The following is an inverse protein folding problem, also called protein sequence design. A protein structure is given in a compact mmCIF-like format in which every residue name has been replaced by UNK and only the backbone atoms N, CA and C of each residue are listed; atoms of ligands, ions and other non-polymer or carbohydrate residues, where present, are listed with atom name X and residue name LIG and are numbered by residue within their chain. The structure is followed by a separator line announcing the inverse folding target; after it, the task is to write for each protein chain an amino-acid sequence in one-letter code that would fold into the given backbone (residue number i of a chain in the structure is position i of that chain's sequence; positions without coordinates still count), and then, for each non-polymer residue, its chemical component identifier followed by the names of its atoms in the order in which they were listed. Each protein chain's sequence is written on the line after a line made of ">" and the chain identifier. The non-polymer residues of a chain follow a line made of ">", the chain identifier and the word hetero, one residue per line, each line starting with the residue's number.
data_IF_147839357732
#
_entry.id   IF_147839357732
#
_cell.length_a   1.000
_cell.length_b   1.000
_cell.length_c   1.000
_cell.angle_alpha   90.00
_cell.angle_beta   90.00
_cell.angle_gamma   90.00
#
_symmetry.space_group_name_H-M   'P 1'
#
loop_
_entity.id
_entity.type
_entity.pdbx_description
1 polymer ?
#
# COMPACT_ATOMS: atom_id res chain seq x y z
N UNK A 1 -19.56 2.73 10.41
CA UNK A 1 -18.24 2.65 9.52
C UNK A 1 -16.88 3.34 10.79
N UNK A 2 -17.20 4.24 11.42
CA UNK A 2 -16.12 4.81 12.29
C UNK A 2 -15.71 3.54 13.41
N UNK A 3 -16.52 3.12 13.81
CA UNK A 3 -16.14 1.65 14.72
C UNK A 3 -15.06 0.70 14.29
N UNK A 4 -15.14 0.79 13.03
CA UNK A 4 -14.88 -0.42 12.59
C UNK A 4 -13.02 -0.02 12.16
N UNK A 5 -12.73 1.28 11.71
CA UNK A 5 -11.58 1.78 11.87
C UNK A 5 -11.05 2.09 13.11
N UNK A 6 -11.85 2.21 14.15
CA UNK A 6 -10.81 2.87 15.31
C UNK A 6 -10.50 1.30 15.40
N UNK A 7 -11.32 0.23 15.64
CA UNK A 7 -10.94 -0.85 15.81
C UNK A 7 -9.78 -1.24 15.42
N UNK A 8 -8.92 -1.26 13.99
CA UNK A 8 -7.59 -1.53 13.57
C UNK A 8 -6.53 -0.79 14.61
N UNK A 9 -6.83 0.18 15.39
CA UNK A 9 -5.77 0.90 16.26
C UNK A 9 -6.13 0.10 18.06
N UNK A 10 -7.46 0.17 17.82
CA UNK A 10 -7.61 -0.49 19.48
C UNK A 10 -7.18 -2.11 19.47
N UNK A 11 -6.78 -3.23 18.32
CA UNK A 11 -6.66 -4.21 18.21
C UNK A 11 -5.11 -4.18 18.50
N UNK A 12 -4.08 -2.77 17.96
CA UNK A 12 -3.37 -2.81 18.35
C UNK A 12 -2.58 -2.00 19.43
N UNK A 13 -3.28 -2.07 20.48
CA UNK A 13 -2.95 -0.99 21.60
C UNK A 13 -2.63 0.68 21.47
N UNK A 14 -3.10 1.51 20.15
CA UNK A 14 -2.64 2.76 20.15
C UNK A 14 -4.15 3.42 20.78
N UNK A 15 -3.79 4.15 21.45
CA UNK A 15 -4.86 5.15 22.48
C UNK A 15 -5.30 6.31 21.18
N UNK A 16 -6.64 6.40 20.87
CA UNK A 16 -7.14 6.98 20.33
C UNK A 16 -8.35 7.94 21.55
N UNK A 17 -8.04 9.32 20.46
CA UNK A 17 -9.03 10.80 21.53
C UNK A 17 -10.11 10.68 20.22
N UNK A 18 -11.48 10.59 21.10
CA UNK A 18 -12.59 11.34 20.19
C UNK A 18 -12.42 12.98 20.10
N UNK A 19 -12.61 13.66 19.02
CA UNK A 19 -12.71 14.69 18.59
C UNK A 19 -14.11 15.44 18.59
N UNK A 20 -14.46 14.49 17.33
CA UNK A 20 -16.40 14.84 17.21
C UNK A 20 -17.03 13.76 16.73
N UNK A 21 -18.29 14.04 16.52
CA UNK A 21 -18.93 12.61 16.34
C UNK A 21 -18.69 12.27 15.11
N UNK A 22 -18.57 10.77 15.26
CA UNK A 22 -17.80 9.92 13.93
C UNK A 22 -16.20 10.05 13.75
N UNK A 23 -15.30 10.71 13.99
CA UNK A 23 -13.88 11.08 14.51
C UNK A 23 -13.18 11.04 15.63
N UNK A 24 -11.73 10.87 15.66
CA UNK A 24 -11.12 10.06 16.70
C UNK A 24 -9.88 10.83 15.97
N UNK A 25 -9.04 11.23 17.32
CA UNK A 25 -7.29 11.60 16.74
C UNK A 25 -6.49 10.22 17.36
N UNK A 26 -5.35 10.41 16.75
CA UNK A 26 -4.45 9.35 17.30
C UNK A 26 -3.42 10.21 17.35
N UNK A 27 -2.10 10.22 18.56
CA UNK A 27 -0.92 10.84 17.96
C UNK A 27 0.00 9.68 16.83
N UNK A 28 0.10 10.18 16.08
CA UNK A 28 1.25 9.93 15.08
C UNK A 28 2.43 9.28 15.24
N UNK A 29 3.12 9.47 15.87
CA UNK A 29 4.81 8.68 16.22
C UNK A 29 3.71 7.57 17.39
N UNK A 30 3.22 7.73 18.00
CA UNK A 30 2.58 6.36 18.98
C UNK A 30 2.18 5.61 17.49
N UNK A 31 1.60 5.87 17.30
CA UNK A 31 0.77 5.13 16.23
C UNK A 31 1.73 3.79 15.06
N UNK A 32 2.71 5.11 14.08
CA UNK A 32 3.66 4.19 13.51
C UNK A 32 4.72 3.37 14.17
N UNK A 33 5.06 3.76 15.43
CA UNK A 33 5.83 2.97 16.58
C UNK A 33 5.33 1.69 16.52
N UNK A 34 3.74 1.91 16.65
CA UNK A 34 2.83 0.57 17.45
C UNK A 34 2.90 -0.45 16.45
N UNK A 35 1.96 0.23 15.19
CA UNK A 35 1.90 -0.52 13.96
C UNK A 35 3.43 -1.52 13.70
N UNK A 36 4.21 -0.26 13.31
CA UNK A 36 6.00 -1.10 13.01
C UNK A 36 6.41 -2.12 14.11
N UNK A 37 6.03 -1.98 15.33
CA UNK A 37 6.68 -2.65 16.30
C UNK A 37 5.28 -4.11 16.31
N UNK A 38 4.16 -4.25 16.41
CA UNK A 38 3.38 -5.10 16.10
C UNK A 38 3.73 -6.05 14.26
N UNK A 39 3.78 -5.27 13.73
CA UNK A 39 4.43 -5.80 12.19
C UNK A 39 5.93 -7.02 12.20
N UNK A 40 6.77 -6.24 13.35
CA UNK A 40 8.05 -7.00 13.72
C UNK A 40 7.56 -8.44 14.72
N UNK A 41 7.11 -7.93 15.43
CA UNK A 41 6.29 -8.92 16.52
C UNK A 41 5.86 -10.09 15.24
N UNK A 42 4.82 -9.52 14.74
CA UNK A 42 4.41 -10.90 13.95
C UNK A 42 5.44 -11.34 12.66
N UNK A 43 6.45 -11.15 12.86
CA UNK A 43 7.47 -11.71 12.08
C UNK A 43 7.61 -11.15 11.05
N UNK A 44 6.87 -9.89 10.68
CA UNK A 44 7.28 -9.16 9.25
C UNK A 44 9.11 -8.86 9.27
N UNK A 45 9.98 -8.95 8.16
CA UNK A 45 11.17 -8.12 7.81
C UNK A 45 10.76 -6.85 6.88
N UNK A 46 11.68 -5.73 8.32
CA UNK A 46 11.18 -3.89 7.68
C UNK A 46 12.41 -3.67 7.36
N UNK A 47 12.73 -3.14 6.27
CA UNK A 47 13.62 -2.47 5.51
C UNK A 47 13.76 -1.05 5.36
N UNK A 48 14.17 -0.15 6.13
CA UNK A 48 13.90 0.86 5.99
C UNK A 48 15.23 1.61 4.92
N UNK A 49 15.42 2.89 4.36
CA UNK A 49 16.01 3.16 3.37
C UNK A 49 16.12 2.51 1.90
N UNK A 50 15.15 1.69 1.69
CA UNK A 50 15.29 0.82 0.59
C UNK A 50 14.11 1.75 -0.78
N UNK A 51 14.75 1.66 -1.89
CA UNK A 51 13.98 2.05 -3.10
C UNK A 51 13.52 0.85 -3.76
N UNK A 52 12.44 0.76 -4.45
CA UNK A 52 12.51 -0.38 -5.54
C UNK A 52 12.45 0.64 -6.84
N UNK A 53 13.76 -0.43 -7.36
CA UNK A 53 13.98 0.28 -9.10
C UNK A 53 13.08 -0.58 -10.11
N UNK A 54 12.80 -1.58 -9.88
CA UNK A 54 12.36 -2.42 -11.01
C UNK A 54 11.36 -3.72 -10.54
N UNK A 55 10.52 -4.36 -11.50
CA UNK A 55 9.88 -5.00 -11.25
C UNK A 55 10.13 -6.78 -11.84
N UNK A 56 10.52 -7.60 -11.35
CA UNK A 56 10.40 -8.84 -12.10
C UNK A 56 8.85 -9.67 -12.42
N UNK A 57 9.22 -9.63 -14.02
CA UNK A 57 7.41 -9.91 -14.50
C UNK A 57 8.19 -11.24 -14.65
N UNK A 58 7.12 -12.34 -14.89
CA UNK A 58 7.19 -13.98 -15.60
C UNK A 58 6.23 -14.47 -15.69
N UNK A 59 6.06 -14.80 -17.37
CA UNK A 59 4.70 -15.16 -17.76
C UNK A 59 3.29 -14.17 -17.59
N UNK A 60 3.73 -13.01 -17.62
CA UNK A 60 2.65 -11.79 -17.01
C UNK A 60 2.43 -11.80 -15.61
N UNK A 61 3.49 -12.19 -15.23
CA UNK A 61 2.69 -11.95 -13.62
C UNK A 61 4.25 -10.84 -12.74
N UNK A 62 3.77 -10.41 -12.12
CA UNK A 62 5.09 -10.09 -11.24
C UNK A 62 5.06 -11.38 -9.70
N UNK A 63 6.76 -11.59 -9.83
CA UNK A 63 6.92 -12.98 -9.50
C UNK A 63 8.20 -12.25 -8.05
N UNK A 64 8.20 -10.76 -7.83
CA UNK A 64 9.25 -9.64 -7.11
C UNK A 64 10.19 -8.87 -7.33
N UNK A 65 10.81 -8.18 -7.15
CA UNK A 65 11.10 -6.65 -7.09
C UNK A 65 12.39 -6.96 -6.97
N UNK A 66 13.06 -5.79 -7.89
CA UNK A 66 14.59 -5.04 -7.48
C UNK A 66 14.85 -3.94 -6.73
N UNK A 67 15.14 -4.09 -6.03
CA UNK A 67 15.47 -3.27 -4.57
C UNK A 67 16.92 -2.73 -4.76
N UNK A 68 16.99 -1.32 -4.05
CA UNK A 68 18.45 -1.19 -3.96
C UNK A 68 18.44 0.10 -2.51
N UNK A 69 19.39 -0.06 -1.85
CA UNK A 69 19.49 1.12 -0.96
C UNK A 69 19.26 2.35 -1.65
N UNK A 70 18.67 3.17 -0.87
CA UNK A 70 19.05 4.81 -1.13
C UNK A 70 20.10 5.63 -0.63
N UNK A 71 20.67 5.01 0.20
CA UNK A 71 22.19 5.25 0.51
C UNK A 71 23.45 5.33 -0.92
N UNK A 72 22.81 4.53 -1.43
CA UNK A 72 23.73 3.95 -2.94
C UNK A 72 23.06 5.30 -3.91
N UNK A 73 22.03 5.52 -4.17
CA UNK A 73 21.49 6.37 -4.96
C UNK A 73 21.98 7.60 -4.65
N UNK A 74 21.74 8.07 -3.27
CA UNK A 74 22.55 9.43 -2.90
C UNK A 74 24.00 10.04 -2.74
N UNK A 75 24.60 8.40 -2.35
CA UNK A 75 26.26 8.38 -2.86
C UNK A 75 27.00 8.96 -4.17
N UNK A 76 25.88 8.45 -5.10
CA UNK A 76 26.37 8.42 -6.47
C UNK A 76 27.17 7.07 -6.76
N UNK A 77 26.88 6.01 -6.17
CA UNK A 77 27.82 4.92 -6.36
C UNK A 77 26.84 3.56 -6.86
N UNK A 78 28.10 3.38 -8.12
CA UNK A 78 27.17 1.93 -8.67
C UNK A 78 27.37 0.68 -8.32
N UNK A 79 26.26 0.13 -7.20
CA UNK A 79 26.24 -1.12 -6.79
C UNK A 79 24.90 -1.85 -7.44
N UNK A 80 25.32 -3.06 -7.76
CA UNK A 80 24.11 -4.14 -8.44
C UNK A 80 22.78 -4.05 -7.31
N UNK A 81 21.88 -4.06 -7.86
CA UNK A 81 20.07 -4.00 -7.34
C UNK A 81 20.37 -5.51 -6.60
N UNK A 82 19.33 -5.52 -5.62
CA UNK A 82 18.91 -6.68 -5.05
C UNK A 82 17.94 -7.57 -5.64
N UNK A 83 17.46 -8.77 -6.42
CA UNK A 83 16.52 -9.22 -6.49
C UNK A 83 15.45 -9.94 -6.10
N UNK A 84 14.46 -9.19 -5.62
CA UNK A 84 14.10 -10.19 -3.99
C UNK A 84 12.40 -11.00 -4.89
N UNK A 85 12.45 -11.91 -4.47
CA UNK A 85 11.11 -13.19 -4.94
C UNK A 85 9.82 -12.62 -3.65
N UNK A 86 8.90 -12.66 -4.37
CA UNK A 86 8.01 -13.15 -3.81
C UNK A 86 6.28 -13.66 -4.53
N UNK A 87 5.61 -14.03 -3.42
CA UNK A 87 4.43 -14.76 -4.22
C UNK A 87 3.61 -13.42 -4.55
N UNK A 88 3.76 -12.40 -4.21
CA UNK A 88 2.54 -11.35 -4.33
C UNK A 88 3.33 -9.76 -3.73
N UNK A 89 3.28 -8.98 -4.02
CA UNK A 89 3.35 -7.48 -4.09
C UNK A 89 2.12 -6.57 -3.63
N UNK A 90 2.39 -6.10 -2.33
CA UNK A 90 1.34 -4.27 -2.36
C UNK A 90 2.34 -2.90 -2.54
N UNK A 91 1.59 -2.64 -3.59
CA UNK A 91 2.20 -1.03 -3.53
C UNK A 91 1.23 -0.51 -2.18
N UNK A 92 1.94 0.14 -1.98
CA UNK A 92 1.28 1.18 -0.59
C UNK A 92 2.05 2.45 -0.53
N UNK A 93 2.92 3.07 -1.49
CA UNK A 93 3.91 4.08 -1.65
C UNK A 93 3.19 5.31 -2.20
N UNK A 94 1.83 5.08 -1.39
CA UNK A 94 0.77 6.67 -1.61
C UNK A 94 0.71 7.14 -3.00
N UNK A 95 0.57 8.14 -2.76
CA UNK A 95 0.09 9.23 -4.55
C UNK A 95 0.77 8.72 -5.41
N UNK A 96 2.04 8.46 -5.03
CA UNK A 96 3.05 8.30 -6.39
C UNK A 96 3.01 6.71 -7.43
N UNK A 97 2.30 5.95 -6.08
CA UNK A 97 1.64 4.64 -6.77
C UNK A 97 3.57 3.58 -7.86
N UNK A 98 4.15 4.02 -7.11
CA UNK A 98 5.93 4.00 -7.52
C UNK A 98 6.10 2.43 -8.62
N UNK A 99 5.34 1.15 -7.29
CA UNK A 99 5.64 -0.03 -7.99
C UNK A 99 4.57 -0.04 -9.69
N UNK A 100 3.43 0.37 -9.63
CA UNK A 100 2.59 0.51 -10.63
C UNK A 100 3.05 1.41 -11.77
N UNK A 101 3.26 2.26 -11.50
CA UNK A 101 4.09 3.22 -12.51
C UNK A 101 5.31 2.43 -12.71
N UNK A 102 6.11 1.82 -12.06
CA UNK A 102 7.41 0.77 -12.99
C UNK A 102 6.63 -0.49 -13.75
N UNK A 103 5.44 -0.90 -13.73
CA UNK A 103 4.69 -2.00 -14.66
C UNK A 103 4.28 -1.36 -15.64
N UNK A 104 3.56 -0.08 -15.70
CA UNK A 104 3.06 0.76 -16.81
C UNK A 104 4.18 1.22 -17.73
N UNK A 105 5.31 1.55 -17.33
CA UNK A 105 6.91 1.85 -18.00
C UNK A 105 7.09 0.85 -18.80
N UNK A 106 7.32 0.02 -18.21
CA UNK A 106 7.35 -1.41 -19.41
C UNK A 106 5.80 -1.99 -20.47
N UNK A 107 5.00 -0.92 -20.41
CA UNK A 107 4.31 -1.25 -21.62
C UNK A 107 3.12 -2.50 -20.98
N UNK A 108 3.13 -2.87 -19.97
CA UNK A 108 2.39 -3.85 -19.76
C UNK A 108 0.74 -3.19 -18.95
N UNK A 109 -0.25 -3.69 -19.69
CA UNK A 109 -1.94 -3.72 -19.50
C UNK A 109 -2.04 -3.97 -18.00
N UNK A 110 -2.57 -2.69 -17.03
CA UNK A 110 -3.13 -2.46 -16.05
C UNK A 110 -4.84 -3.38 -15.70
N UNK A 111 -4.89 -3.57 -14.63
CA UNK A 111 -6.53 -4.25 -14.77
C UNK A 111 -7.14 -3.00 -13.94
N UNK A 112 -6.83 -1.81 -14.37
CA UNK A 112 -8.00 -0.53 -14.49
C UNK A 112 -8.68 -0.24 -15.56
N UNK A 113 -9.82 0.44 -15.40
CA UNK A 113 -10.43 1.02 -16.73
C UNK A 113 -10.20 1.53 -18.33
N UNK A 114 -9.38 1.90 -17.70
CA UNK A 114 -7.77 2.31 -18.90
C UNK A 114 -7.01 1.65 -19.37
N UNK A 115 -6.59 0.51 -18.56
CA UNK A 115 -5.13 -0.03 -18.70
C UNK A 115 -4.14 0.05 -18.34
N UNK A 116 -4.19 1.85 -17.48
CA UNK A 116 -3.03 2.40 -16.84
C UNK A 116 -3.56 3.30 -15.77
N UNK A 117 -2.43 4.00 -14.97
CA UNK A 117 -3.23 4.82 -13.72
C UNK A 117 -4.21 5.70 -14.59
N UNK A 118 -5.13 5.31 -13.78
CA UNK A 118 -6.07 6.69 -14.05
C UNK A 118 -5.57 8.31 -13.40
N UNK A 119 -4.82 8.11 -12.51
CA UNK A 119 -4.65 9.37 -11.72
C UNK A 119 -5.70 9.96 -10.73
N UNK A 120 -5.33 11.02 -9.53
CA UNK A 120 -5.98 11.33 -8.39
C UNK A 120 -6.85 12.18 -8.89
N UNK A 121 -8.36 12.71 -8.16
CA UNK A 121 -9.05 13.51 -8.42
C UNK A 121 -9.31 14.55 -6.97
N UNK A 122 -9.30 15.67 -7.30
CA UNK A 122 -9.32 16.74 -6.22
C UNK A 122 -9.72 15.90 -4.92
N UNK A 123 -9.71 16.82 -4.10
CA UNK A 123 -9.66 16.40 -2.44
C UNK A 123 -10.85 16.04 -2.14
N UNK A 124 -11.49 15.15 -1.79
CA UNK A 124 -12.67 15.07 -0.84
C UNK A 124 -12.38 13.98 -0.59
N UNK A 125 -12.21 14.26 1.12
CA UNK A 125 -11.84 13.01 1.84
C UNK A 125 -13.21 11.95 2.37
N UNK A 126 -14.65 11.92 2.50
CA UNK A 126 -15.60 10.88 3.51
C UNK A 126 -15.56 10.38 1.94
N UNK A 127 -15.56 11.16 0.20
CA UNK A 127 -15.78 9.54 -0.28
C UNK A 127 -14.73 9.33 -0.76
N UNK A 128 -13.46 9.53 -0.72
CA UNK A 128 -11.81 9.10 -0.79
C UNK A 128 -12.23 7.88 -0.13
N UNK A 129 -12.61 7.77 1.47
CA UNK A 129 -12.22 7.22 2.63
C UNK A 129 -12.70 5.89 1.89
N UNK A 130 -14.04 5.69 1.41
CA UNK A 130 -14.80 4.91 1.44
C UNK A 130 -14.34 3.93 0.21
N UNK A 131 -14.00 4.95 -1.08
CA UNK A 131 -13.27 4.29 -2.52
C UNK A 131 -11.95 3.96 -2.12
N UNK A 132 -11.19 3.95 -1.45
CA UNK A 132 -9.71 3.57 -0.73
C UNK A 132 -9.76 2.11 -0.44
N UNK A 133 -11.26 1.61 -0.03
CA UNK A 133 -11.23 0.19 0.38
C UNK A 133 -11.57 -0.21 -0.69
N UNK A 134 -12.63 0.28 -1.35
CA UNK A 134 -12.94 -0.58 -3.02
C UNK A 134 -12.31 -0.51 -3.79
N UNK A 135 -10.90 -0.02 -4.20
CA UNK A 135 -9.84 0.37 -5.08
C UNK A 135 -8.36 -0.84 -4.50
N UNK A 136 -8.73 -1.18 -3.59
CA UNK A 136 -7.95 -2.21 -2.33
C UNK A 136 -8.04 -3.63 -3.35
N UNK A 137 -8.09 -3.65 -4.10
CA UNK A 137 -7.46 -5.01 -5.11
C UNK A 137 -6.65 -5.21 -5.59
N UNK A 138 -6.21 -6.04 -6.55
CA UNK A 138 -5.13 -6.70 -7.64
C UNK A 138 -5.40 -5.47 -8.91
N UNK A 139 -4.05 -5.07 -9.22
CA UNK A 139 -4.34 -4.01 -10.22
C UNK A 139 -3.04 -4.47 -11.49
N UNK A 140 -2.15 -5.67 -11.17
CA UNK A 140 -1.36 -6.23 -12.14
C UNK A 140 -1.54 -7.45 -11.59
N UNK A 141 -1.29 -8.93 -12.70
CA UNK A 141 -1.44 -10.08 -11.54
C UNK A 141 0.13 -10.13 -10.58
N UNK A 142 -0.57 -10.48 -9.72
CA UNK A 142 0.70 -10.57 -8.40
C UNK A 142 0.38 -9.48 -7.86
N UNK A 143 0.61 -8.37 -8.33
CA UNK A 143 0.24 -6.76 -7.67
C UNK A 143 -0.97 -6.50 -6.96
N UNK A 144 -0.87 -6.00 -5.78
CA UNK A 144 -2.00 -5.62 -5.55
C UNK A 144 -2.17 -4.08 -4.70
N UNK A 145 -2.86 -2.80 -4.99
CA UNK A 145 -2.94 -1.96 -4.45
C UNK A 145 -3.44 -1.53 -3.10
N UNK A 146 -3.28 -0.26 -2.20
CA UNK A 146 -3.64 -0.11 -1.17
C UNK A 146 -3.51 1.18 -0.58
N UNK A 147 -4.30 2.26 0.72
CA UNK A 147 -3.76 3.26 1.00
C UNK A 147 -4.18 4.24 -0.74
N UNK A 148 -3.48 5.03 -0.39
CA UNK A 148 -3.21 6.23 -1.65
C UNK A 148 -3.09 5.72 -2.91
N UNK A 149 -1.98 5.11 -3.03
CA UNK A 149 -1.87 4.18 -4.39
C UNK A 149 -2.90 3.54 -4.86
N UNK A 150 -4.08 3.06 -4.31
CA UNK A 150 -5.19 2.43 -4.63
C UNK A 150 -5.77 3.77 -5.19
N UNK A 151 -6.24 4.73 -4.34
CA UNK A 151 -7.29 5.82 -5.47
C UNK A 151 -6.14 6.47 -6.46
N UNK A 152 -5.14 6.47 -6.60
CA UNK A 152 -4.01 7.26 -7.06
C UNK A 152 -4.36 6.18 -8.61
N UNK A 153 -4.03 4.76 -8.55
CA UNK A 153 -4.24 3.42 -9.76
C UNK A 153 -5.61 3.53 -10.19
N UNK A 154 -6.91 3.87 -9.46
CA UNK A 154 -8.28 3.51 -9.89
C UNK A 154 -9.05 4.86 -10.16
N UNK A 155 -8.37 6.39 -9.96
CA UNK A 155 -9.04 7.45 -10.13
C UNK A 155 -10.00 8.16 -9.23
N UNK A 156 -9.71 7.63 -8.19
CA UNK A 156 -10.92 8.04 -6.96
C UNK A 156 -10.03 9.67 -6.31
N UNK A 157 -10.83 10.14 -5.85
CA UNK A 157 -10.30 11.12 -5.00
C UNK A 157 -9.28 11.26 -3.46
N UNK A 158 -8.24 12.42 -3.79
CA UNK A 158 -7.54 12.79 -2.81
C UNK A 158 -8.21 12.16 -1.33
N UNK A 159 -7.96 11.63 -0.77
CA UNK A 159 -8.56 11.45 0.85
C UNK A 159 -8.02 12.91 2.25
N UNK A 160 -6.54 13.81 1.90
CA UNK A 160 -5.96 14.68 2.99
C UNK A 160 -5.94 13.89 4.13
N UNK A 161 -5.94 14.69 5.75
CA UNK A 161 -6.09 14.22 6.88
C UNK A 161 -6.78 13.12 7.43
N UNK A 162 -7.39 12.28 6.85
CA UNK A 162 -7.91 11.28 7.40
C UNK A 162 -7.47 9.92 6.91
N UNK A 163 -7.01 8.87 8.00
CA UNK A 163 -6.40 7.78 7.97
C UNK A 163 -6.64 6.60 8.35
N UNK A 164 -8.23 6.61 7.96
CA UNK A 164 -9.11 5.20 8.74
C UNK A 164 -9.34 4.29 7.71
N UNK A 165 -9.70 4.81 6.86
CA UNK A 165 -9.40 4.22 5.17
C UNK A 165 -8.18 3.72 4.69
N UNK A 166 -7.25 4.04 5.17
CA UNK A 166 -5.68 3.71 4.63
C UNK A 166 -5.73 2.07 5.68
N UNK A 167 -5.54 2.31 7.10
CA UNK A 167 -6.05 2.11 7.95
C UNK A 167 -6.87 -0.15 7.51
N UNK A 168 -7.40 0.72 7.27
CA UNK A 168 -8.95 -0.41 6.58
C UNK A 168 -8.26 -1.14 5.52
N UNK A 169 -8.06 -0.59 4.37
CA UNK A 169 -7.13 -1.09 3.17
C UNK A 169 -6.06 -1.41 3.44
N UNK A 170 -5.55 -1.85 4.33
CA UNK A 170 -3.80 -2.13 4.41
C UNK A 170 -4.91 -3.75 4.86
N UNK A 171 -5.42 -3.78 5.67
CA UNK A 171 -6.14 -4.91 6.20
C UNK A 171 -6.69 -5.69 4.96
N UNK A 172 -7.50 -5.07 4.48
CA UNK A 172 -8.22 -5.42 3.36
C UNK A 172 -7.11 -5.98 2.10
N UNK A 173 -6.14 -5.63 1.91
CA UNK A 173 -5.12 -5.96 0.71
C UNK A 173 -4.43 -7.65 1.36
N UNK A 174 -3.78 -7.13 3.08
CA UNK A 174 -3.75 -8.67 3.96
C UNK A 174 -4.96 -9.62 3.51
N UNK A 175 -5.68 -9.66 3.81
CA UNK A 175 -6.88 -10.58 3.97
C UNK A 175 -6.97 -11.21 2.53
N UNK A 176 -6.80 -10.41 1.36
CA UNK A 176 -7.51 -10.81 -0.39
C UNK A 176 -6.01 -11.69 -0.45
N UNK A 177 -4.87 -11.02 -0.06
CA UNK A 177 -3.73 -12.17 -0.21
C UNK A 177 -3.50 -13.21 0.59
N UNK A 178 -4.12 -13.20 2.07
CA UNK A 178 -3.83 -14.28 2.95
C UNK A 178 -5.36 -15.35 1.84
N UNK A 179 -5.91 -14.92 1.60
CA UNK A 179 -7.11 -16.27 0.68
C UNK A 179 -6.54 -16.60 -0.57
N UNK A 180 -5.97 -16.02 -1.66
CA UNK A 180 -4.87 -16.51 -2.32
C UNK A 180 -3.75 -17.31 -2.30
N UNK A 181 -2.86 -16.99 -1.25
CA UNK A 181 -2.25 -18.08 -0.41
C UNK A 181 -2.36 -19.50 -0.15
N UNK A 182 -4.04 -18.95 0.41
CA UNK A 182 -4.29 -20.28 0.62
C UNK A 182 -5.21 -21.44 -0.36
N UNK A 183 -5.75 -20.84 -1.14
CA UNK A 183 -6.02 -21.35 -2.28
C UNK A 183 -4.98 -21.88 -3.44
N UNK A 184 -3.62 -21.31 -3.39
CA UNK A 184 -3.03 -22.11 -4.45
C UNK A 184 -2.03 -22.88 -3.51
N UNK A 185 -2.03 -23.28 -1.87
CA UNK A 185 -1.40 -24.17 -1.17
C UNK A 185 -2.26 -25.33 -0.91
#
# INVERSE_FOLDING_TARGET
>A
SDVYKRQVLDEVGVRTVPYKEGYYTADAVETASVLCSEALRAGATVFNLVSVEDVMVREGRVVGLVINWTAVQMAGLHVDPLAVRSRYVIDATGHDAEVVRVIERKGEKLLTPTGKIVGERSLWSEVAEEMTLQNTKEVYPGVFVAGMCANATFGSFRMGPIFGGMLLSGKRAAELISERLRSEG
#
